data_IF_145904739653
#
_entry.id   IF_145904739653
#
_cell.length_a   1.000
_cell.length_b   1.000
_cell.length_c   1.000
_cell.angle_alpha   90.00
_cell.angle_beta   90.00
_cell.angle_gamma   90.00
#
_symmetry.space_group_name_H-M   'P 1'
#
loop_
_entity.id
_entity.type
_entity.pdbx_description
1 polymer ?
#
# COMPACT_ATOMS: atom_id res chain seq x y z
N UNK A 1 12.65 17.43 15.26
CA UNK A 1 14.30 17.10 14.98
C UNK A 1 13.84 16.13 13.57
N UNK A 2 13.96 16.96 12.71
CA UNK A 2 13.19 16.22 10.95
C UNK A 2 14.55 15.65 10.65
N UNK A 3 14.39 14.21 11.24
CA UNK A 3 16.12 13.53 10.24
C UNK A 3 15.56 13.80 8.77
N UNK A 4 15.96 14.14 7.85
CA UNK A 4 16.11 14.42 6.43
C UNK A 4 16.88 13.13 6.27
N UNK A 5 15.96 11.70 6.18
CA UNK A 5 16.70 10.47 5.53
C UNK A 5 17.18 10.74 4.12
N UNK A 6 17.67 10.85 3.63
CA UNK A 6 18.39 10.90 2.39
C UNK A 6 18.37 9.32 1.97
N UNK A 7 16.87 8.57 0.54
CA UNK A 7 16.32 7.29 0.30
C UNK A 7 17.61 6.89 0.15
N UNK A 8 17.86 5.37 0.62
CA UNK A 8 18.86 4.49 -0.09
C UNK A 8 18.30 3.95 -1.47
N UNK A 9 19.04 3.54 -2.44
CA UNK A 9 18.41 3.44 -3.65
C UNK A 9 16.95 2.39 -3.59
N UNK A 10 17.63 1.65 -2.44
CA UNK A 10 16.12 0.85 -2.02
C UNK A 10 15.22 1.41 -1.96
N UNK A 11 14.99 1.84 -1.26
CA UNK A 11 13.89 3.10 -0.74
C UNK A 11 13.52 3.88 -2.29
N UNK A 12 14.31 3.90 -2.54
CA UNK A 12 13.58 4.76 -3.65
C UNK A 12 13.19 4.18 -5.04
N UNK A 13 13.59 3.06 -5.12
CA UNK A 13 12.96 1.53 -6.32
C UNK A 13 11.86 1.31 -5.54
N UNK A 14 11.27 1.54 -4.17
CA UNK A 14 9.89 1.09 -3.60
C UNK A 14 8.87 2.17 -3.83
N UNK A 15 9.83 3.08 -3.50
CA UNK A 15 8.56 4.66 -3.46
C UNK A 15 8.74 4.99 -5.08
N UNK A 16 8.97 4.55 -5.89
CA UNK A 16 8.87 4.65 -7.46
C UNK A 16 7.92 3.98 -7.54
N UNK A 17 7.68 2.24 -7.30
CA UNK A 17 7.17 0.95 -7.74
C UNK A 17 5.73 1.53 -6.78
N UNK A 18 5.88 1.79 -5.65
CA UNK A 18 4.11 2.21 -5.18
C UNK A 18 3.65 3.30 -5.80
N UNK A 19 4.76 4.59 -6.11
CA UNK A 19 3.85 5.48 -7.07
C UNK A 19 3.21 5.01 -8.11
N UNK A 20 3.75 4.08 -8.70
CA UNK A 20 3.08 3.87 -10.38
C UNK A 20 1.68 3.17 -10.07
N UNK A 21 1.94 2.03 -8.77
CA UNK A 21 1.11 1.65 -8.66
C UNK A 21 -0.57 2.14 -8.15
N UNK A 22 -0.30 3.43 -7.36
CA UNK A 22 -1.50 4.11 -7.10
C UNK A 22 -1.80 5.09 -8.38
N UNK A 23 -0.63 5.02 -8.68
CA UNK A 23 -1.14 6.19 -9.95
C UNK A 23 -1.98 5.35 -11.42
N UNK A 24 -2.09 3.95 -11.00
CA UNK A 24 -2.70 3.04 -11.63
C UNK A 24 -4.09 2.87 -11.28
N UNK A 25 -4.27 2.65 -9.69
CA UNK A 25 -5.52 2.73 -9.07
C UNK A 25 -6.10 3.56 -9.18
N UNK A 26 -5.90 5.18 -9.46
CA UNK A 26 -6.15 6.61 -9.90
C UNK A 26 -6.86 6.31 -10.98
N UNK A 27 -6.27 5.99 -11.93
CA UNK A 27 -6.81 5.59 -12.96
C UNK A 27 -8.31 4.75 -13.35
N UNK A 28 -7.87 3.39 -12.26
CA UNK A 28 -9.03 2.86 -12.54
C UNK A 28 -10.64 3.41 -11.82
N UNK A 29 -10.21 3.97 -10.50
CA UNK A 29 -11.35 5.13 -9.58
C UNK A 29 -11.65 5.99 -10.69
N UNK A 30 -11.07 7.00 -11.60
CA UNK A 30 -12.11 7.70 -13.22
C UNK A 30 -12.54 6.48 -14.14
N UNK A 31 -11.81 5.25 -14.27
CA UNK A 31 -12.80 4.54 -14.99
C UNK A 31 -14.14 4.21 -14.32
N UNK A 32 -14.30 3.74 -12.48
CA UNK A 32 -15.38 2.92 -12.36
C UNK A 32 -16.46 4.71 -11.92
N UNK A 33 -16.01 5.42 -12.01
CA UNK A 33 -16.41 6.96 -11.81
C UNK A 33 -17.40 7.16 -13.53
N UNK A 34 -16.84 7.07 -14.52
CA UNK A 34 -17.09 7.12 -15.82
C UNK A 34 -18.10 6.09 -16.17
N UNK A 35 -18.19 4.67 -15.22
CA UNK A 35 -18.92 3.60 -15.70
C UNK A 35 -20.24 3.77 -14.78
N UNK A 36 -20.35 4.22 -13.83
CA UNK A 36 -20.98 4.73 -13.30
C UNK A 36 -22.15 5.93 -13.97
N UNK A 37 -21.58 7.09 -14.34
CA UNK A 37 -22.20 8.05 -15.13
C UNK A 37 -22.54 8.09 -16.58
N UNK A 38 -22.44 7.10 -16.77
CA UNK A 38 -22.68 6.52 -17.72
C UNK A 38 -23.85 5.62 -17.72
N UNK A 39 -24.39 4.95 -16.78
CA UNK A 39 -25.59 3.69 -16.62
C UNK A 39 -24.82 2.23 -16.77
N UNK A 40 -23.55 2.06 -16.68
CA UNK A 40 -23.06 0.52 -17.32
C UNK A 40 -23.85 -0.51 -16.00
N UNK A 41 -24.17 -1.35 -16.87
CA UNK A 41 -24.06 -2.55 -16.00
C UNK A 41 -23.47 -2.91 -14.36
N UNK A 42 -24.31 -2.93 -13.23
CA UNK A 42 -23.97 -3.40 -11.73
C UNK A 42 -22.73 -3.72 -11.88
N UNK A 43 -22.85 -5.22 -12.35
CA UNK A 43 -21.72 -5.96 -12.25
C UNK A 43 -20.50 -5.49 -13.15
N UNK A 44 -20.63 -5.27 -14.27
CA UNK A 44 -19.54 -4.42 -14.60
C UNK A 44 -18.15 -3.71 -13.48
N UNK A 45 -19.46 -3.07 -13.20
CA UNK A 45 -19.02 -1.67 -12.25
C UNK A 45 -18.17 -2.38 -10.86
N UNK A 46 -18.95 -3.75 -10.25
CA UNK A 46 -18.34 -4.42 -9.34
C UNK A 46 -17.02 -5.08 -9.52
N UNK A 47 -16.97 -5.57 -11.08
CA UNK A 47 -15.68 -6.29 -10.67
C UNK A 47 -14.88 -4.93 -11.47
N UNK A 48 -14.85 -3.92 -11.91
CA UNK A 48 -13.84 -3.10 -11.65
C UNK A 48 -13.27 -2.52 -9.90
N UNK A 49 -14.60 -2.37 -9.15
CA UNK A 49 -14.24 -1.85 -7.88
C UNK A 49 -13.35 -3.45 -7.40
N UNK A 50 -13.60 -4.35 -7.50
CA UNK A 50 -13.22 -5.49 -6.72
C UNK A 50 -11.29 -5.48 -7.33
N UNK A 51 -11.25 -5.36 -8.50
CA UNK A 51 -9.61 -5.07 -9.14
C UNK A 51 -9.16 -3.75 -8.90
N UNK A 52 -9.95 -3.03 -8.40
CA UNK A 52 -9.12 -1.75 -7.31
C UNK A 52 -8.39 -2.11 -6.10
N UNK A 53 -9.70 -2.85 -5.45
CA UNK A 53 -9.13 -3.41 -3.97
C UNK A 53 -8.26 -4.18 -4.04
N UNK A 54 -8.38 -5.21 -5.00
CA UNK A 54 -7.17 -5.94 -5.42
C UNK A 54 -5.30 -5.60 -5.26
N UNK A 55 -5.83 -4.55 -6.21
CA UNK A 55 -4.37 -3.47 -6.80
C UNK A 55 -4.30 -2.67 -5.37
N UNK A 56 -5.02 -2.31 -4.67
CA UNK A 56 -4.86 -1.46 -3.48
C UNK A 56 -4.38 -2.37 -2.31
N UNK A 57 -4.54 -3.44 -2.35
CA UNK A 57 -4.47 -4.59 -1.54
C UNK A 57 -2.35 -5.41 -2.05
N UNK A 58 -2.46 -5.30 -3.23
CA UNK A 58 -0.79 -5.18 -3.54
C UNK A 58 -0.03 -4.14 -3.11
N UNK A 59 -0.44 -2.76 -3.49
CA UNK A 59 0.45 -1.90 -2.93
C UNK A 59 0.86 -1.91 -1.17
N UNK A 60 -0.45 -2.23 -0.37
CA UNK A 60 -0.34 -2.65 1.25
C UNK A 60 1.12 -3.34 1.51
N UNK A 61 0.79 -4.75 0.81
CA UNK A 61 1.99 -5.72 0.85
C UNK A 61 3.24 -5.57 0.16
N UNK A 62 3.28 -4.48 -0.82
CA UNK A 62 4.55 -4.05 -0.78
C UNK A 62 5.23 -3.22 -0.22
N UNK A 63 4.44 -2.22 0.61
CA UNK A 63 4.43 -1.39 1.50
C UNK A 63 5.01 -2.25 3.29
N UNK A 64 4.50 -2.81 3.23
CA UNK A 64 4.19 -3.96 4.76
C UNK A 64 5.27 -4.83 4.69
N UNK A 65 5.75 -5.37 3.83
CA UNK A 65 7.02 -5.87 3.25
C UNK A 65 8.50 -5.10 3.64
N UNK A 66 8.43 -3.73 2.72
CA UNK A 66 9.30 -2.86 2.57
C UNK A 66 9.35 -2.41 4.41
N UNK A 67 8.58 -1.97 5.22
CA UNK A 67 8.21 -1.89 6.58
C UNK A 67 9.19 -3.16 7.76
N UNK A 68 8.53 -3.88 7.42
CA UNK A 68 9.11 -5.45 7.98
C UNK A 68 10.90 -5.42 7.86
N UNK A 69 11.62 -5.08 6.63
CA UNK A 69 13.21 -5.29 6.27
C UNK A 69 14.06 -3.90 6.66
N UNK A 70 13.13 -2.79 6.81
CA UNK A 70 13.60 -2.30 7.14
C UNK A 70 13.53 -1.16 8.75
N UNK A 71 12.16 -1.01 9.05
CA UNK A 71 12.33 -0.09 10.09
C UNK A 71 11.97 -1.02 11.58
N UNK A 72 11.74 -2.11 10.93
CA UNK A 72 11.05 -3.02 12.07
C UNK A 72 12.73 -3.90 12.57
N UNK A 73 13.70 -4.44 11.71
CA UNK A 73 14.33 -5.47 11.63
C UNK A 73 15.57 -4.34 12.80
N UNK A 74 15.54 -2.41 12.20
CA UNK A 74 16.65 -1.87 12.89
C UNK A 74 16.27 -1.22 13.86
N UNK A 75 14.56 -1.48 14.16
CA UNK A 75 14.31 -1.77 15.98
C UNK A 75 14.93 -2.29 16.70
N UNK A 76 14.40 -3.92 15.94
CA UNK A 76 14.55 -4.85 17.30
C UNK A 76 16.02 -4.87 17.33
N UNK A 77 16.95 -4.54 16.62
CA UNK A 77 18.89 -4.47 16.59
C UNK A 77 19.04 -3.49 17.38
N UNK A 78 18.16 -2.24 17.92
CA UNK A 78 17.97 -1.40 19.05
C UNK A 78 17.68 -1.55 20.25
N UNK A 79 17.73 -2.58 20.26
CA UNK A 79 16.73 -3.22 21.44
C UNK A 79 15.42 -2.82 21.64
N UNK A 80 14.35 -2.35 20.85
CA UNK A 80 13.46 -1.94 20.79
C UNK A 80 12.46 -3.18 20.16
N UNK A 81 11.93 -3.91 21.60
CA UNK A 81 10.94 -4.59 21.26
C UNK A 81 9.37 -4.74 20.81
N UNK A 82 9.03 -3.25 21.12
CA UNK A 82 7.99 -2.49 20.79
C UNK A 82 7.41 -2.63 19.46
N UNK A 83 7.90 -2.36 19.28
CA UNK A 83 7.45 -2.51 16.90
C UNK A 83 6.60 -3.54 16.62
N UNK A 84 7.24 -5.12 17.70
CA UNK A 84 6.22 -5.72 17.68
C UNK A 84 4.64 -6.12 17.55
N UNK A 85 4.44 -5.33 18.76
CA UNK A 85 3.36 -4.84 18.92
C UNK A 85 2.45 -4.13 17.99
N UNK A 86 3.15 -3.34 17.55
CA UNK A 86 2.58 -2.34 16.42
C UNK A 86 2.74 -2.89 15.08
N UNK A 87 2.95 -4.11 14.97
CA UNK A 87 3.34 -4.59 13.64
C UNK A 87 1.81 -5.53 13.91
N UNK A 88 1.91 -5.99 15.21
CA UNK A 88 0.55 -7.31 15.10
C UNK A 88 -0.42 -6.48 15.22
N UNK A 89 -0.80 -5.18 15.47
CA UNK A 89 -1.96 -4.45 15.29
C UNK A 89 -1.91 -4.05 13.90
N UNK A 90 -0.89 -3.55 13.04
CA UNK A 90 -1.23 -3.30 11.40
C UNK A 90 -1.44 -4.33 10.93
N UNK A 91 -0.97 -5.60 10.90
CA UNK A 91 -1.53 -6.63 10.43
C UNK A 91 -3.01 -7.14 10.32
N UNK A 92 -3.33 -7.03 11.95
CA UNK A 92 -4.86 -7.25 12.28
C UNK A 92 -5.59 -6.41 11.61
N UNK A 93 -5.06 -5.07 11.02
CA UNK A 93 -6.08 -4.20 10.15
C UNK A 93 -6.32 -4.48 8.52
N UNK A 94 -5.15 -4.80 8.41
CA UNK A 94 -4.56 -5.32 7.19
C UNK A 94 -5.60 -6.69 6.29
N UNK A 95 -5.89 -7.61 7.82
CA UNK A 95 -6.15 -8.95 7.69
C UNK A 95 -7.78 -9.21 7.77
N UNK A 96 -8.11 -7.67 8.13
CA UNK A 96 -9.67 -7.62 7.50
C UNK A 96 -9.86 -7.30 6.54
#
# INVERSE_FOLDING_TARGET
MDTEKSPSKHSAEVQKSLLHRLNRVEGQIRGIKKLISNEVYCDDILHQLEASRSALKSIEMVLLESHLKHCVIHQLKNGDASVVDEILTTIKKISK
#
